data_IF_422246382187
#
_entry.id   IF_422246382187
#
_cell.length_a   1.000
_cell.length_b   1.000
_cell.length_c   1.000
_cell.angle_alpha   90.00
_cell.angle_beta   90.00
_cell.angle_gamma   90.00
#
_symmetry.space_group_name_H-M   'P 1'
#
loop_
_entity.id
_entity.type
_entity.pdbx_description
1 polymer ?
#
# COMPACT_ATOMS: atom_id res chain seq x y z
N UNK A 1 3.44 -23.45 12.78
CA UNK A 1 3.81 -22.74 12.09
C UNK A 1 3.54 -21.51 11.20
N UNK A 2 4.39 -20.48 10.67
CA UNK A 2 4.45 -19.39 10.20
C UNK A 2 4.20 -19.62 8.34
N UNK A 3 3.76 -19.65 7.50
CA UNK A 3 3.45 -19.69 6.29
C UNK A 3 4.98 -19.26 5.63
N UNK A 4 5.85 -19.33 5.19
CA UNK A 4 7.02 -19.23 4.77
C UNK A 4 6.70 -18.15 3.26
N UNK A 5 5.61 -18.50 2.26
CA UNK A 5 5.75 -18.14 1.33
C UNK A 5 5.50 -16.94 1.61
N UNK A 6 4.16 -16.38 2.40
CA UNK A 6 3.53 -15.14 2.50
C UNK A 6 4.74 -14.21 3.09
N UNK A 7 5.76 -14.79 3.59
CA UNK A 7 6.85 -14.07 4.61
C UNK A 7 8.22 -13.50 3.36
N UNK A 8 8.32 -14.53 2.85
CA UNK A 8 9.14 -14.01 1.43
C UNK A 8 8.67 -13.36 0.44
N UNK A 9 7.10 -13.35 0.13
CA UNK A 9 6.37 -12.27 -0.35
C UNK A 9 6.32 -11.13 0.05
N UNK A 10 6.33 -11.05 1.37
CA UNK A 10 6.30 -9.58 2.23
C UNK A 10 8.03 -9.03 1.72
N UNK A 11 8.67 -9.87 2.04
CA UNK A 11 10.26 -9.49 2.18
C UNK A 11 10.46 -8.61 0.77
N UNK A 12 10.27 -9.56 -0.43
CA UNK A 12 10.22 -9.13 -1.63
C UNK A 12 9.28 -8.03 -2.43
N UNK A 13 8.41 -7.59 -1.60
CA UNK A 13 7.40 -6.41 -2.20
C UNK A 13 8.23 -4.96 -2.55
N UNK A 14 7.99 -4.39 -3.42
CA UNK A 14 8.20 -3.29 -3.23
C UNK A 14 7.00 -1.88 -3.09
N UNK A 15 6.24 -2.20 -1.83
CA UNK A 15 5.50 -1.43 -1.31
C UNK A 15 5.49 -0.61 -0.25
N UNK A 16 6.92 -0.68 0.01
CA UNK A 16 7.28 0.78 1.27
C UNK A 16 7.34 2.13 0.39
N UNK A 17 6.80 3.40 1.29
CA UNK A 17 7.17 4.40 0.61
C UNK A 17 8.62 4.80 1.19
N UNK A 18 9.63 4.40 -0.09
CA UNK A 18 11.25 5.27 0.13
C UNK A 18 11.05 6.51 0.40
N UNK A 19 10.68 7.56 -0.51
CA UNK A 19 10.36 8.65 -0.29
C UNK A 19 9.33 9.70 -0.48
N UNK A 20 9.18 10.65 0.48
CA UNK A 20 8.12 11.57 0.93
C UNK A 20 8.41 12.74 -0.22
N UNK A 21 7.59 13.60 -0.87
CA UNK A 21 7.66 15.00 -1.23
C UNK A 21 8.20 15.88 -0.26
N UNK A 22 8.72 16.60 -0.91
CA UNK A 22 9.52 17.76 -0.08
C UNK A 22 8.41 18.44 1.16
N UNK A 23 7.42 18.45 0.85
CA UNK A 23 6.11 19.06 1.86
C UNK A 23 5.44 18.70 2.58
N UNK A 24 6.05 17.29 2.45
CA UNK A 24 5.83 16.19 3.53
C UNK A 24 7.15 15.20 4.66
N UNK A 25 8.20 16.13 4.25
CA UNK A 25 9.43 15.96 5.10
C UNK A 25 10.11 16.28 6.36
N UNK A 26 9.11 16.35 6.94
CA UNK A 26 9.39 16.84 8.40
C UNK A 26 9.27 15.36 9.05
N UNK A 27 9.69 15.43 10.46
CA UNK A 27 9.97 14.41 11.47
C UNK A 27 8.54 13.84 11.88
N UNK A 28 7.57 14.17 11.91
CA UNK A 28 6.30 14.21 11.99
C UNK A 28 5.80 13.40 10.79
N UNK A 29 5.97 14.06 9.78
CA UNK A 29 5.33 13.50 8.69
C UNK A 29 6.09 12.01 7.94
N UNK A 30 7.26 12.26 8.32
CA UNK A 30 7.63 10.79 8.24
C UNK A 30 7.09 9.50 8.63
N UNK A 31 7.31 9.84 10.10
CA UNK A 31 6.22 8.77 11.28
C UNK A 31 5.12 8.49 10.66
N UNK A 32 4.57 9.31 10.45
CA UNK A 32 2.77 9.34 9.78
C UNK A 32 2.98 8.35 8.82
N UNK A 33 4.09 8.60 7.41
CA UNK A 33 4.14 7.73 6.36
C UNK A 33 5.08 6.56 6.35
N UNK A 34 5.05 5.74 7.57
CA UNK A 34 6.16 4.54 7.64
C UNK A 34 5.31 3.24 7.16
N UNK A 35 4.05 3.49 7.24
CA UNK A 35 3.27 2.53 5.99
C UNK A 35 3.85 2.28 4.70
N UNK A 36 3.17 0.22 4.40
CA UNK A 36 3.33 0.21 2.76
C UNK A 36 2.06 0.91 2.58
N UNK A 37 2.66 1.01 0.84
CA UNK A 37 1.20 1.02 0.38
C UNK A 37 -0.62 0.68 0.97
N UNK A 38 0.17 -0.73 0.92
CA UNK A 38 -1.45 -1.62 1.36
C UNK A 38 -0.68 -2.42 3.11
N UNK A 39 -1.85 -2.24 3.28
CA UNK A 39 -2.41 -3.08 4.62
C UNK A 39 -3.66 -4.06 4.69
N UNK A 40 -3.29 -5.24 5.32
CA UNK A 40 -4.52 -6.11 4.63
C UNK A 40 -5.51 -6.11 3.58
N UNK A 41 -4.48 -5.47 2.64
CA UNK A 41 -5.41 -5.73 1.10
C UNK A 41 -6.14 -7.33 0.80
N UNK A 42 -7.67 -7.36 0.71
CA UNK A 42 -8.22 -8.06 0.50
C UNK A 42 -9.22 -8.07 -0.68
N UNK A 43 -9.31 -7.37 -1.34
CA UNK A 43 -9.67 -7.52 -2.99
C UNK A 43 -9.20 -6.23 -3.70
N UNK A 44 -9.11 -6.37 -5.03
CA UNK A 44 -8.95 -5.83 -6.05
C UNK A 44 -9.20 -5.76 -7.14
N UNK A 45 -10.23 -4.80 -7.56
CA UNK A 45 -10.69 -4.91 -9.20
C UNK A 45 -10.22 -3.81 -9.88
N UNK A 46 -10.28 -3.79 -11.35
CA UNK A 46 -9.89 -2.99 -12.23
C UNK A 46 -11.46 -2.79 -13.37
N UNK A 47 -11.90 -1.16 -13.59
CA UNK A 47 -12.96 -1.26 -14.07
C UNK A 47 -12.26 -0.72 -15.74
N UNK A 48 -13.52 -0.84 -16.56
CA UNK A 48 -13.27 -0.11 -18.14
C UNK A 48 -12.44 1.40 -18.40
N UNK A 49 -12.43 1.86 -16.85
CA UNK A 49 -11.82 3.08 -17.15
C UNK A 49 -9.95 2.99 -16.61
N UNK A 50 -9.76 2.15 -16.44
CA UNK A 50 -8.66 1.50 -16.31
C UNK A 50 -8.30 2.33 -14.54
N UNK A 51 -9.06 2.43 -13.54
CA UNK A 51 -8.88 2.25 -12.58
C UNK A 51 -8.67 1.46 -11.27
N UNK A 52 -7.47 1.30 -10.54
CA UNK A 52 -7.78 -0.25 -9.75
C UNK A 52 -8.47 0.35 -8.53
N UNK A 53 -9.18 -0.90 -7.98
CA UNK A 53 -9.82 -0.58 -6.46
C UNK A 53 -9.09 -1.28 -5.58
N UNK A 54 -8.74 -0.93 -4.71
CA UNK A 54 -8.00 -1.81 -3.77
C UNK A 54 -8.90 -1.65 -2.46
N UNK A 55 -9.42 -2.61 -2.02
CA UNK A 55 -10.28 -2.58 -0.32
C UNK A 55 -9.34 -3.17 0.54
N UNK A 56 -9.26 -2.57 1.89
CA UNK A 56 -8.44 -2.84 2.64
C UNK A 56 -8.85 -2.97 4.24
N UNK A 57 -8.58 -4.14 4.67
CA UNK A 57 -9.32 -4.13 5.98
C UNK A 57 -8.21 -4.01 7.26
N UNK A 58 -7.75 -3.93 7.26
CA UNK A 58 -6.63 -2.95 8.73
C UNK A 58 -6.72 -1.56 8.92
N UNK A 59 -7.30 -1.11 7.33
CA UNK A 59 -7.14 0.21 7.31
C UNK A 59 -8.90 1.00 7.44
N UNK A 60 -9.96 0.06 6.38
CA UNK A 60 -11.11 0.46 6.69
C UNK A 60 -11.18 1.33 5.35
N UNK A 61 -10.00 1.22 4.53
CA UNK A 61 -10.10 2.30 3.52
C UNK A 61 -10.01 1.60 1.97
N UNK A 62 -10.68 2.22 1.57
CA UNK A 62 -10.27 1.78 0.01
C UNK A 62 -9.53 2.84 -1.39
N UNK A 63 -8.69 2.57 -1.52
CA UNK A 63 -7.97 3.14 -2.41
C UNK A 63 -7.89 3.14 -3.70
N UNK A 64 -7.67 4.08 -4.79
CA UNK A 64 -8.01 4.06 -5.96
C UNK A 64 -6.89 4.28 -6.57
N UNK A 65 -6.71 3.94 -7.87
CA UNK A 65 -5.29 4.22 -8.41
C UNK A 65 -5.81 4.50 -9.81
N UNK A 66 -4.97 5.68 -10.49
CA UNK A 66 -4.96 5.55 -12.20
C UNK A 66 -4.34 4.63 -12.74
N UNK A 67 -4.36 4.16 -13.85
CA UNK A 67 -3.22 3.03 -14.00
C UNK A 67 -2.89 3.71 -15.93
N UNK A 68 -3.27 4.78 -16.09
CA UNK A 68 -3.20 5.33 -17.06
C UNK A 68 -1.43 6.08 -17.10
#
# INVERSE_FOLDING_TARGET
DVNQDELNARHTADLAIKTLPSHLNTPYHKASQTEHIFWGPVSVKIDKAQLLYVTEHSRHRIQIFDLK
#
